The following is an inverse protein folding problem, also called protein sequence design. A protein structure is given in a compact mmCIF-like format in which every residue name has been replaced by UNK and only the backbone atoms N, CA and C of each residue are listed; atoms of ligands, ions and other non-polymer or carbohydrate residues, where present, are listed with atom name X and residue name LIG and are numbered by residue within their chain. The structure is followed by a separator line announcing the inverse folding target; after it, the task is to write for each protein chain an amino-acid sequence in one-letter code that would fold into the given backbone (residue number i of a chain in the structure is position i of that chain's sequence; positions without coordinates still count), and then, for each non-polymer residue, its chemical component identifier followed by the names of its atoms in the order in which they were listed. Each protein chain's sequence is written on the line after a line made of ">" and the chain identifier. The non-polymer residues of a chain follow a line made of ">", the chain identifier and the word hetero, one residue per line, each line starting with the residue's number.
data_IF_291265253827
#
_entry.id   IF_291265253827
#
_cell.length_a   1.000
_cell.length_b   1.000
_cell.length_c   1.000
_cell.angle_alpha   90.00
_cell.angle_beta   90.00
_cell.angle_gamma   90.00
#
_symmetry.space_group_name_H-M   'P 1'
#
loop_
_entity.id
_entity.type
_entity.pdbx_description
1 polymer ?
#
# COMPACT_ATOMS: atom_id res chain seq x y z
N UNK A 1 -0.58 23.61 36.04
CA UNK A 1 0.38 23.84 34.94
C UNK A 1 1.16 21.86 34.98
N UNK A 2 0.01 21.35 34.40
CA UNK A 2 0.47 20.02 34.08
C UNK A 2 1.89 20.18 33.24
N UNK A 3 3.16 19.29 33.88
CA UNK A 3 4.36 18.74 33.26
C UNK A 3 3.88 17.21 32.35
N UNK A 4 4.23 17.73 30.89
CA UNK A 4 3.81 16.66 29.62
C UNK A 4 5.01 15.55 30.39
N UNK A 5 4.29 14.01 30.60
CA UNK A 5 5.59 12.94 30.97
C UNK A 5 5.40 12.05 29.79
N UNK A 6 5.74 12.40 28.89
CA UNK A 6 6.46 11.45 28.12
C UNK A 6 7.58 12.14 26.86
N UNK A 7 8.42 11.97 26.22
CA UNK A 7 9.48 12.60 25.23
C UNK A 7 10.86 11.39 25.44
N UNK A 8 10.49 10.49 24.25
CA UNK A 8 11.44 9.29 24.14
C UNK A 8 12.68 9.82 23.84
N UNK A 9 13.61 8.91 24.45
CA UNK A 9 15.55 9.18 24.47
C UNK A 9 15.66 9.30 22.71
N UNK A 10 16.15 10.55 22.11
CA UNK A 10 16.60 10.45 20.89
C UNK A 10 18.19 9.39 20.50
N UNK A 11 18.64 8.90 21.57
CA UNK A 11 19.44 7.65 20.68
C UNK A 11 19.16 6.45 20.84
N UNK A 12 17.85 5.88 21.30
CA UNK A 12 17.15 4.74 21.55
C UNK A 12 16.05 4.90 20.28
N UNK A 13 15.86 5.86 19.43
CA UNK A 13 15.36 6.55 18.05
C UNK A 13 16.26 5.90 17.14
N UNK A 14 17.78 6.43 16.75
CA UNK A 14 18.55 6.42 16.41
C UNK A 14 19.07 4.98 15.74
N UNK A 15 19.05 4.31 16.75
CA UNK A 15 19.28 2.76 17.39
C UNK A 15 18.20 1.91 16.31
N UNK A 16 17.02 2.12 16.39
CA UNK A 16 15.86 1.33 16.15
C UNK A 16 15.53 1.88 14.80
N UNK A 17 16.18 3.11 14.00
CA UNK A 17 16.06 3.74 12.46
C UNK A 17 17.28 2.76 11.92
N UNK A 18 18.34 2.71 12.70
CA UNK A 18 19.90 2.19 11.71
C UNK A 18 18.82 0.29 11.89
N UNK A 19 19.08 -0.05 12.87
CA UNK A 19 18.53 -1.19 13.14
C UNK A 19 17.31 -1.85 11.53
N UNK A 20 16.09 -1.06 11.56
CA UNK A 20 15.23 -1.23 10.65
C UNK A 20 15.82 -1.04 9.10
N UNK A 21 16.85 -0.14 8.84
CA UNK A 21 17.41 0.22 7.09
C UNK A 21 18.43 -1.31 7.24
N UNK A 22 18.90 -1.72 8.27
CA UNK A 22 19.89 -3.16 7.88
C UNK A 22 19.54 -4.04 7.37
N UNK A 23 17.84 -4.43 8.11
CA UNK A 23 17.10 -5.58 7.73
C UNK A 23 16.06 -5.17 6.26
N UNK A 24 16.19 -3.97 5.62
CA UNK A 24 15.26 -4.22 4.77
C UNK A 24 16.39 -3.86 3.38
N UNK A 25 17.82 -3.43 4.08
CA UNK A 25 19.05 -3.69 2.85
C UNK A 25 18.72 -5.02 2.65
N UNK A 26 18.96 -6.05 3.43
CA UNK A 26 18.72 -7.18 3.43
C UNK A 26 17.96 -8.28 2.51
N UNK A 27 16.72 -7.61 2.44
CA UNK A 27 16.04 -8.31 1.52
C UNK A 27 15.67 -7.26 0.24
N UNK A 28 16.28 -6.42 0.26
CA UNK A 28 16.49 -5.41 -1.05
C UNK A 28 17.81 -6.20 -1.50
N UNK A 29 18.87 -6.90 -1.14
CA UNK A 29 19.99 -7.31 -1.54
C UNK A 29 19.45 -8.58 -2.30
N UNK A 30 18.73 -9.50 -1.79
CA UNK A 30 17.99 -10.51 -2.20
C UNK A 30 16.73 -10.94 -2.55
N UNK A 31 16.93 -11.06 -4.27
CA UNK A 31 16.60 -11.38 -4.53
C UNK A 31 15.14 -12.93 -4.85
N UNK A 32 16.04 -13.87 -4.03
CA UNK A 32 15.14 -14.89 -3.77
C UNK A 32 14.55 -14.42 -2.64
N UNK A 33 15.23 -14.13 -1.55
CA UNK A 33 14.65 -13.61 -0.24
C UNK A 33 12.98 -13.01 -0.37
N UNK A 34 13.12 -11.69 -0.99
CA UNK A 34 12.23 -10.78 -1.76
C UNK A 34 10.85 -11.77 -2.24
N UNK A 35 11.28 -11.94 -3.17
CA UNK A 35 10.66 -13.01 -3.88
C UNK A 35 9.72 -14.17 -3.51
N UNK A 36 10.40 -14.73 -2.00
CA UNK A 36 9.58 -16.18 -1.08
C UNK A 36 8.51 -15.01 -0.02
N UNK A 37 9.17 -13.90 0.28
CA UNK A 37 8.11 -13.20 1.11
C UNK A 37 6.99 -12.32 0.07
N UNK A 38 6.99 -12.21 -1.03
CA UNK A 38 5.82 -12.39 -1.65
C UNK A 38 5.35 -13.31 -2.23
N UNK A 39 5.75 -13.82 -2.34
CA UNK A 39 4.72 -15.45 -2.57
C UNK A 39 4.25 -16.35 -1.46
N UNK A 40 5.01 -15.71 -0.37
CA UNK A 40 4.35 -15.78 1.15
C UNK A 40 2.73 -15.26 1.58
N UNK A 41 3.16 -13.85 1.18
CA UNK A 41 2.18 -12.76 1.14
C UNK A 41 1.11 -13.20 -0.01
N UNK A 42 1.12 -13.81 -1.19
CA UNK A 42 0.33 -14.35 -1.84
C UNK A 42 -0.30 -15.67 -1.60
N UNK A 43 0.22 -16.31 -0.94
CA UNK A 43 -0.16 -17.82 -0.61
C UNK A 43 -1.39 -17.41 0.62
N UNK A 44 -0.96 -16.12 1.61
CA UNK A 44 -1.96 -16.13 2.39
C UNK A 44 -3.01 -15.34 1.90
N UNK A 45 -2.90 -14.61 1.42
CA UNK A 45 -4.04 -14.18 0.64
C UNK A 45 -4.84 -14.63 -0.10
N UNK A 46 -4.18 -15.79 -0.63
CA UNK A 46 -4.63 -16.98 -1.56
C UNK A 46 -5.87 -18.11 -0.90
N UNK A 47 -5.12 -18.09 0.39
CA UNK A 47 -5.61 -19.54 1.38
C UNK A 47 -6.56 -18.49 2.72
N UNK A 48 -7.28 -17.32 2.22
CA UNK A 48 -7.95 -16.96 2.84
C UNK A 48 -9.55 -16.61 2.21
N UNK A 49 -10.46 -17.30 2.79
CA UNK A 49 -11.84 -16.95 1.72
C UNK A 49 -11.94 -15.13 1.56
N UNK A 50 -12.60 -14.92 -0.08
CA UNK A 50 -13.14 -13.58 0.32
C UNK A 50 -13.45 -12.95 0.82
N UNK A 51 -13.40 -11.98 1.55
CA UNK A 51 -14.22 -11.48 3.02
C UNK A 51 -15.41 -11.33 1.89
N UNK A 52 -16.47 -11.50 2.83
CA UNK A 52 -18.10 -10.80 2.52
C UNK A 52 -18.08 -9.89 3.62
N UNK A 53 -19.17 -8.62 2.50
CA UNK A 53 -19.56 -7.65 3.62
C UNK A 53 -17.63 -6.36 3.47
N UNK A 54 -17.86 -5.42 4.36
CA UNK A 54 -17.41 -4.55 4.67
C UNK A 54 -15.58 -4.80 4.39
N UNK A 55 -15.12 -5.86 4.75
CA UNK A 55 -13.96 -6.38 4.07
C UNK A 55 -13.89 -6.20 2.92
N UNK A 56 -14.94 -6.14 1.91
CA UNK A 56 -14.87 -7.25 0.80
C UNK A 56 -14.23 -5.75 -0.15
N UNK A 57 -14.63 -4.74 0.13
CA UNK A 57 -14.60 -3.17 -0.31
C UNK A 57 -12.63 -2.84 0.09
N UNK A 58 -12.42 -2.85 1.30
CA UNK A 58 -10.73 -3.24 1.59
C UNK A 58 -9.86 -4.14 0.48
N UNK A 59 -10.93 -5.25 0.18
CA UNK A 59 -10.10 -6.15 -0.22
C UNK A 59 -9.77 -5.22 -1.69
N UNK A 60 -10.84 -4.98 -2.38
CA UNK A 60 -11.18 -4.45 -3.88
C UNK A 60 -9.96 -2.86 -3.58
N UNK A 61 -10.39 -1.87 -2.90
CA UNK A 61 -9.36 -0.78 -2.74
C UNK A 61 -7.88 -1.63 -2.53
N UNK A 62 -7.13 -2.08 -1.84
CA UNK A 62 -5.80 -3.22 -2.02
C UNK A 62 -5.32 -3.15 -3.04
N UNK A 63 -6.17 -3.89 -4.04
CA UNK A 63 -5.83 -4.37 -5.34
C UNK A 63 -6.04 -3.59 -6.22
N UNK A 64 -6.75 -1.98 -5.88
CA UNK A 64 -6.37 -1.00 -6.87
C UNK A 64 -4.95 -0.24 -6.23
N UNK A 65 -4.91 -0.33 -5.02
CA UNK A 65 -3.89 0.31 -4.54
C UNK A 65 -2.41 -0.17 -5.00
N UNK A 66 -2.76 -1.59 -5.61
CA UNK A 66 -1.55 -2.45 -6.14
C UNK A 66 -1.42 -1.63 -7.24
N UNK A 67 -2.41 -1.64 -8.25
CA UNK A 67 -2.32 -1.27 -9.52
C UNK A 67 -1.80 0.17 -9.75
N UNK A 68 -1.92 0.92 -8.78
CA UNK A 68 -1.93 2.35 -9.07
C UNK A 68 -0.43 2.58 -8.19
N UNK A 69 0.45 1.85 -7.75
CA UNK A 69 1.61 1.53 -6.97
C UNK A 69 2.60 1.15 -8.65
N UNK A 70 2.08 -0.25 -8.87
CA UNK A 70 2.17 -0.59 -10.24
C UNK A 70 2.38 0.81 -11.26
N UNK A 71 1.62 1.38 -11.69
CA UNK A 71 1.16 2.66 -12.60
C UNK A 71 1.98 3.31 -12.34
N UNK A 72 2.01 3.86 -11.27
CA UNK A 72 3.09 4.80 -10.87
C UNK A 72 4.43 4.61 -11.20
N UNK A 73 5.52 3.39 -10.33
CA UNK A 73 6.45 3.12 -10.43
C UNK A 73 6.71 3.09 -12.63
N UNK A 74 5.70 2.22 -13.12
CA UNK A 74 6.41 2.86 -14.35
C UNK A 74 6.12 3.64 -14.85
N UNK A 75 5.68 5.34 -14.03
CA UNK A 75 5.90 6.43 -14.82
C UNK A 75 4.35 6.55 -15.49
N UNK A 76 3.42 6.23 -16.04
CA UNK A 76 2.50 5.71 -16.77
C UNK A 76 0.95 6.51 -15.97
N UNK A 77 1.19 6.34 -14.61
CA UNK A 77 0.25 7.66 -13.89
C UNK A 77 1.17 8.01 -12.44
N UNK A 78 1.31 9.16 -12.73
CA UNK A 78 1.95 10.24 -12.07
C UNK A 78 1.27 11.34 -11.39
N UNK A 79 -0.09 11.68 -11.59
CA UNK A 79 -1.45 12.46 -11.35
C UNK A 79 -1.85 12.17 -9.96
N UNK A 80 -0.89 12.33 -9.21
CA UNK A 80 -1.44 11.85 -7.40
C UNK A 80 -0.51 12.29 -6.74
N UNK A 81 -0.95 12.71 -5.22
CA UNK A 81 -0.28 13.86 -4.53
C UNK A 81 0.80 12.85 -3.51
N UNK A 82 2.09 13.16 -3.76
CA UNK A 82 2.88 12.25 -2.91
C UNK A 82 2.72 12.18 -1.80
N UNK A 83 2.04 12.56 -0.90
CA UNK A 83 1.49 12.18 0.64
C UNK A 83 0.29 10.90 -0.03
N UNK A 84 -0.39 11.16 -0.74
CA UNK A 84 -0.96 10.27 -0.88
C UNK A 84 -0.60 8.59 -1.29
N UNK A 85 0.83 9.00 -2.16
CA UNK A 85 1.59 7.79 -2.43
C UNK A 85 2.55 6.85 -1.26
N UNK A 86 2.41 8.08 -0.50
CA UNK A 86 3.30 7.65 1.20
C UNK A 86 2.21 6.72 1.78
N UNK A 87 1.03 7.39 1.95
CA UNK A 87 -0.19 6.06 2.47
C UNK A 87 -0.63 5.25 1.73
N UNK A 88 -0.38 5.18 0.27
CA UNK A 88 -0.40 3.87 -0.46
C UNK A 88 0.16 2.87 -0.03
N UNK A 89 1.30 3.14 -0.09
CA UNK A 89 2.81 2.00 0.25
C UNK A 89 3.12 1.81 1.76
N UNK A 90 2.50 2.65 2.69
CA UNK A 90 2.50 2.41 4.11
C UNK A 90 1.24 1.18 4.39
N UNK A 91 0.04 1.58 3.67
CA UNK A 91 -0.94 0.59 3.71
C UNK A 91 -0.66 -0.73 3.23
N UNK A 92 0.07 -1.07 1.93
CA UNK A 92 0.69 -2.15 1.62
C UNK A 92 1.12 -2.61 2.28
N UNK A 93 2.28 -2.09 2.72
CA UNK A 93 3.49 -2.76 3.69
C UNK A 93 2.78 -3.31 4.97
N UNK A 94 1.53 -2.32 5.44
CA UNK A 94 0.81 -2.89 6.88
C UNK A 94 0.01 -3.89 6.43
N UNK A 95 -0.58 -4.34 5.47
CA UNK A 95 -1.41 -5.42 5.02
C UNK A 95 -0.23 -6.53 4.88
N UNK A 96 0.65 -6.83 4.44
CA UNK A 96 1.81 -7.85 4.15
C UNK A 96 2.03 -8.11 5.55
N UNK A 97 2.65 -7.33 6.67
CA UNK A 97 3.22 -7.76 7.58
C UNK A 97 2.99 -6.21 8.78
N UNK A 98 1.73 -6.73 9.67
CA UNK A 98 1.03 -6.15 10.22
C UNK A 98 2.32 -5.51 11.74
N UNK A 99 2.64 -6.17 12.47
CA UNK A 99 3.99 -6.04 13.32
C UNK A 99 5.18 -5.20 12.81
N UNK A 100 5.56 -4.82 11.62
CA UNK A 100 6.84 -4.54 11.17
C UNK A 100 7.01 -2.98 11.48
N UNK A 101 5.71 -2.35 11.08
CA UNK A 101 5.71 -1.02 10.94
C UNK A 101 5.13 0.08 12.53
N UNK A 102 5.08 -0.74 13.58
CA UNK A 102 5.04 0.01 14.68
C UNK A 102 6.10 0.46 15.03
N UNK A 103 6.58 1.60 14.84
CA UNK A 103 7.51 2.52 15.95
C UNK A 103 7.68 2.53 16.76
N UNK A 104 8.40 1.47 17.99
CA UNK A 104 8.50 1.66 19.59
C UNK A 104 8.10 3.46 20.45
N UNK A 105 7.63 4.12 19.82
CA UNK A 105 7.43 5.94 20.16
C UNK A 105 6.01 5.48 19.93
N UNK A 106 5.22 4.93 19.62
CA UNK A 106 3.57 5.42 19.77
C UNK A 106 3.21 5.14 21.39
N UNK A 107 3.12 5.97 21.97
CA UNK A 107 2.73 5.64 23.54
C UNK A 107 1.38 5.43 23.73
N UNK A 108 0.39 5.31 22.77
CA UNK A 108 -1.11 5.32 22.40
C UNK A 108 -1.45 4.09 21.79
N UNK A 109 -0.56 3.40 21.07
CA UNK A 109 -0.91 2.00 20.58
C UNK A 109 -1.26 1.06 21.05
N UNK A 110 -1.41 1.15 22.25
CA UNK A 110 -2.59 -0.01 22.99
C UNK A 110 -3.57 0.06 23.13
N UNK A 111 -4.19 0.60 22.38
CA UNK A 111 -5.78 1.15 22.39
C UNK A 111 -6.77 0.95 20.58
N UNK A 112 -5.64 1.65 19.87
CA UNK A 112 -5.99 1.61 18.85
C UNK A 112 -6.06 -0.39 17.92
N UNK A 113 -7.10 -0.54 17.83
CA UNK A 113 -7.47 -1.97 17.24
C UNK A 113 -6.59 -1.74 15.56
N UNK A 114 -5.54 -2.53 15.38
CA UNK A 114 -5.07 -2.94 14.13
C UNK A 114 -5.94 -2.64 12.77
N UNK A 115 -6.77 -3.14 12.61
CA UNK A 115 -7.51 -2.99 11.80
C UNK A 115 -8.39 -1.62 11.17
N UNK A 116 -8.26 -0.59 12.29
CA UNK A 116 -8.90 0.62 12.64
C UNK A 116 -7.99 1.47 12.00
N UNK A 117 -6.29 1.25 11.74
CA UNK A 117 -5.62 2.30 11.01
C UNK A 117 -5.80 1.78 9.54
N UNK A 118 -5.76 0.95 9.28
CA UNK A 118 -6.05 0.47 8.15
C UNK A 118 -7.09 1.31 7.03
N UNK A 119 -8.19 1.01 7.68
CA UNK A 119 -9.43 1.46 7.35
C UNK A 119 -9.40 3.23 7.18
N UNK A 120 -8.63 3.49 8.36
CA UNK A 120 -8.77 5.40 8.41
C UNK A 120 -7.60 5.41 7.27
N UNK A 121 -6.44 4.76 6.58
CA UNK A 121 -5.66 5.03 5.50
C UNK A 121 -6.46 4.63 4.57
N UNK A 122 -7.03 4.17 4.34
CA UNK A 122 -7.79 3.21 2.94
C UNK A 122 -8.89 4.36 2.56
N UNK A 123 -9.71 4.97 3.55
CA UNK A 123 -10.43 6.21 3.59
C UNK A 123 -10.06 7.21 3.16
N UNK A 124 -9.01 7.69 3.61
CA UNK A 124 -7.90 8.61 3.30
C UNK A 124 -7.50 8.90 1.66
N UNK A 125 -6.80 7.44 1.25
CA UNK A 125 -6.66 7.62 -0.32
C UNK A 125 -8.00 7.29 -1.28
N UNK A 126 -8.84 6.95 -0.28
CA UNK A 126 -10.20 6.59 -1.15
C UNK A 126 -10.09 7.30 -2.73
N UNK A 127 -10.36 8.63 -2.30
CA UNK A 127 -10.87 9.64 -3.63
C UNK A 127 -9.06 9.25 -4.61
N UNK A 128 -8.77 9.24 -4.19
CA UNK A 128 -7.18 9.18 -5.15
C UNK A 128 -7.04 7.44 -6.43
N UNK A 129 -7.46 6.74 -4.73
CA UNK A 129 -8.11 5.48 -5.48
C UNK A 129 -8.93 5.72 -6.51
N UNK A 130 -9.84 6.30 -6.61
CA UNK A 130 -11.28 5.96 -7.86
C UNK A 130 -10.88 7.19 -8.53
N UNK A 131 -10.15 8.32 -8.81
CA UNK A 131 -8.86 9.25 -9.72
C UNK A 131 -8.31 8.47 -10.18
N UNK A 132 -7.53 7.27 -10.02
CA UNK A 132 -6.86 6.12 -10.42
C UNK A 132 -7.73 4.92 -11.48
N UNK A 133 -8.77 4.89 -11.01
CA UNK A 133 -9.89 3.58 -11.19
C UNK A 133 -10.65 4.70 -12.67
N UNK A 134 -10.63 5.82 -12.44
CA UNK A 134 -11.22 6.43 -13.64
C UNK A 134 -10.44 6.74 -14.68
N UNK A 135 -9.54 6.81 -14.67
CA UNK A 135 -7.95 6.83 -15.42
C UNK A 135 -8.00 5.49 -16.34
N UNK A 136 -7.98 4.41 -15.19
CA UNK A 136 -7.74 3.22 -15.85
C UNK A 136 -8.59 2.58 -16.67
N UNK A 137 -9.61 3.03 -16.28
CA UNK A 137 -10.94 2.72 -16.91
C UNK A 137 -11.02 3.77 -18.55
N UNK A 138 -10.58 4.58 -18.84
CA UNK A 138 -10.05 5.44 -20.14
C UNK A 138 -9.21 4.56 -20.80
N UNK A 139 -8.39 4.30 -20.11
CA UNK A 139 -6.91 3.40 -21.12
C UNK A 139 -7.65 2.70 -21.46
N UNK A 140 -8.77 1.68 -20.65
CA UNK A 140 -9.09 0.29 -21.28
C UNK A 140 -10.26 0.78 -22.63
N UNK A 141 -10.50 1.73 -22.44
CA UNK A 141 -12.34 2.33 -23.31
C UNK A 141 -10.75 2.30 -24.82
N UNK A 142 -9.86 3.44 -24.90
CA UNK A 142 -9.54 4.08 -25.58
C UNK A 142 -8.10 2.78 -26.61
N UNK A 143 -7.72 1.66 -25.84
CA UNK A 143 -7.22 0.51 -26.15
C UNK A 143 -8.15 -0.38 -26.82
N UNK A 144 -9.86 -0.43 -26.54
CA UNK A 144 -10.80 -0.88 -27.25
C UNK A 144 -11.64 -0.29 -28.80
N UNK A 145 -11.46 1.06 -28.15
CA UNK A 145 -11.69 1.95 -29.70
C UNK A 145 -11.18 1.69 -30.74
N UNK A 146 -9.98 1.80 -30.44
CA UNK A 146 -8.56 1.97 -31.29
C UNK A 146 -8.16 1.04 -32.16
N UNK A 147 -8.97 -1.00 -31.38
CA UNK A 147 -8.74 -1.97 -32.10
C UNK A 147 -10.03 -1.94 -33.08
N UNK A 148 -10.99 -1.57 -32.59
CA UNK A 148 -12.00 -1.30 -33.79
C UNK A 148 -11.76 -0.50 -35.06
N UNK A 149 -11.57 0.52 -35.09
CA UNK A 149 -10.92 1.06 -35.97
C UNK A 149 -9.70 0.70 -37.10
N UNK A 150 -9.13 0.06 -36.42
CA UNK A 150 -8.14 -0.74 -36.93
C UNK A 150 -8.94 -1.83 -38.23
N UNK A 151 -9.88 -2.31 -37.75
CA UNK A 151 -10.39 -3.36 -38.04
C UNK A 151 -11.67 -2.97 -39.39
N UNK A 152 -11.75 -0.99 -39.10
CA UNK A 152 -12.46 -0.81 -40.26
C UNK A 152 -11.77 0.05 -41.27
N UNK A 153 -10.96 0.33 -41.03
CA UNK A 153 -9.87 0.69 -42.37
C UNK A 153 -9.33 -0.60 -42.86
N UNK A 154 -9.27 -1.88 -42.66
CA UNK A 154 -9.22 -2.97 -43.24
C UNK A 154 -10.16 -3.62 -44.37
N UNK A 155 -11.13 -3.26 -44.44
CA UNK A 155 -12.11 -3.40 -45.99
C UNK A 155 -11.68 -2.72 -47.20
#
# INVERSE_FOLDING_TARGET
>A
MTKNMYEPDPEKINEAVEKSKSKAEDYLKDPEKSKKLLDDAMKKAKSREKPTGPLADLWENLRTAFRLLQAYFSKKYTTIPWASIVLVVGSVIYFVSPIDLMPDWFPLAGFIDDAAVLVFVLRQINSDLQRFLEWENEQNTNSSEKIIDINLENK
#
